data_IF_632142615745
#
_entry.id   IF_632142615745
#
_cell.length_a   1.000
_cell.length_b   1.000
_cell.length_c   1.000
_cell.angle_alpha   90.00
_cell.angle_beta   90.00
_cell.angle_gamma   90.00
#
_symmetry.space_group_name_H-M   'P 1'
#
loop_
_entity.id
_entity.type
_entity.pdbx_description
1 polymer ?
#
# COMPACT_ATOMS: atom_id res chain seq x y z
N UNK A 1 21.17 -9.87 -0.19
CA UNK A 1 21.48 -10.33 1.63
C UNK A 1 20.95 -11.88 1.23
N UNK A 2 21.16 -13.02 2.26
CA UNK A 2 20.68 -13.81 1.82
C UNK A 2 19.48 -14.13 2.43
N UNK A 3 18.64 -15.52 2.03
CA UNK A 3 17.39 -15.40 2.95
C UNK A 3 17.72 -15.44 4.57
N UNK A 4 18.22 -15.85 5.00
CA UNK A 4 19.02 -15.33 7.25
C UNK A 4 19.56 -14.06 7.00
N UNK A 5 19.41 -13.21 6.00
CA UNK A 5 19.47 -11.58 6.01
C UNK A 5 21.32 -11.85 6.33
N UNK A 6 21.82 -12.96 5.86
CA UNK A 6 23.44 -12.17 6.11
C UNK A 6 23.99 -11.23 5.02
N UNK A 7 24.71 -10.55 4.92
CA UNK A 7 25.42 -9.54 3.42
C UNK A 7 26.83 -10.47 3.41
N UNK A 8 26.57 -10.81 1.91
CA UNK A 8 27.70 -11.73 0.96
C UNK A 8 28.22 -10.62 0.41
N UNK A 9 28.93 -10.54 0.39
CA UNK A 9 30.02 -9.70 -0.80
C UNK A 9 30.55 -10.02 -1.98
N UNK A 10 30.16 -10.42 -3.12
CA UNK A 10 30.44 -11.12 -3.93
C UNK A 10 31.20 -10.42 -4.92
N UNK A 11 32.65 -10.58 -5.60
CA UNK A 11 33.61 -10.84 -6.82
C UNK A 11 32.38 -10.47 -8.41
N UNK A 12 32.80 -9.04 -8.59
CA UNK A 12 32.10 -8.73 -10.00
C UNK A 12 33.18 -9.35 -11.24
N UNK A 13 32.65 -10.16 -11.89
CA UNK A 13 33.00 -10.63 -13.13
C UNK A 13 32.96 -9.87 -14.18
N UNK A 14 31.77 -9.09 -14.52
CA UNK A 14 31.15 -8.74 -15.88
C UNK A 14 30.23 -7.55 -15.63
N UNK A 15 30.31 -6.22 -16.11
CA UNK A 15 29.26 -5.22 -16.32
C UNK A 15 29.36 -5.46 -17.54
N UNK A 16 27.87 -5.63 -17.97
CA UNK A 16 27.53 -5.05 -19.46
C UNK A 16 26.20 -3.97 -19.57
N UNK A 17 26.57 -3.16 -20.30
CA UNK A 17 25.05 -2.17 -20.89
C UNK A 17 24.19 -3.79 -21.62
N UNK A 18 23.29 -3.71 -21.37
CA UNK A 18 21.96 -4.17 -22.45
C UNK A 18 20.87 -3.54 -22.90
N UNK A 19 20.29 -3.93 -23.60
CA UNK A 19 18.95 -2.70 -23.75
C UNK A 19 17.74 -4.10 -23.75
N UNK A 20 16.63 -3.96 -23.20
CA UNK A 20 15.49 -4.65 -22.53
C UNK A 20 14.23 -3.78 -22.64
N UNK A 21 13.30 -4.10 -23.45
CA UNK A 21 11.57 -3.40 -23.33
C UNK A 21 11.85 -1.79 -23.38
N UNK A 22 13.22 -1.11 -24.03
CA UNK A 22 12.71 -0.04 -23.95
C UNK A 22 13.75 0.72 -23.24
N UNK A 23 14.72 -0.09 -22.03
CA UNK A 23 15.34 0.63 -21.01
C UNK A 23 16.94 0.08 -21.17
N UNK A 24 17.75 0.91 -21.06
CA UNK A 24 19.09 0.60 -21.01
C UNK A 24 19.41 0.04 -19.13
N UNK A 25 19.72 -1.00 -19.07
CA UNK A 25 20.20 -1.94 -18.11
C UNK A 25 21.60 -2.07 -17.56
N UNK A 26 22.38 -2.29 -16.75
CA UNK A 26 23.50 -3.03 -16.29
C UNK A 26 23.55 -4.16 -15.98
N UNK A 27 23.94 -5.38 -16.68
CA UNK A 27 23.87 -6.41 -16.35
C UNK A 27 25.28 -7.14 -15.83
N UNK A 28 24.66 -6.89 -13.94
CA UNK A 28 26.29 -7.74 -13.25
C UNK A 28 26.24 -8.86 -13.18
N UNK A 29 27.53 -9.36 -13.66
CA UNK A 29 27.54 -10.81 -13.42
C UNK A 29 28.53 -11.11 -12.34
N UNK A 30 28.60 -11.98 -11.56
CA UNK A 30 29.25 -12.61 -10.47
C UNK A 30 29.31 -13.99 -9.98
N UNK A 31 30.27 -14.67 -9.39
CA UNK A 31 30.06 -15.80 -9.56
C UNK A 31 30.01 -15.99 -7.97
N UNK A 32 29.36 -16.96 -7.45
CA UNK A 32 28.66 -17.12 -6.17
C UNK A 32 28.66 -18.97 -5.27
N UNK A 33 29.85 -18.98 -5.31
CA UNK A 33 30.31 -20.48 -5.32
C UNK A 33 28.96 -21.23 -4.16
N UNK A 34 28.95 -19.81 -3.06
CA UNK A 34 28.35 -20.17 -1.77
C UNK A 34 26.97 -19.97 -1.85
N UNK A 35 26.24 -19.18 -2.64
CA UNK A 35 25.22 -18.90 -3.32
C UNK A 35 24.55 -19.76 -4.47
N UNK A 36 23.19 -20.29 -3.46
CA UNK A 36 22.15 -21.43 -4.82
C UNK A 36 21.27 -20.75 -5.24
N UNK A 37 21.30 -20.45 -6.92
CA UNK A 37 20.20 -19.76 -7.17
C UNK A 37 19.33 -20.56 -8.42
N UNK A 38 18.43 -19.71 -8.67
CA UNK A 38 18.19 -20.26 -10.47
C UNK A 38 18.18 -19.33 -11.21
N UNK A 39 18.93 -19.36 -12.31
CA UNK A 39 19.00 -18.42 -13.51
C UNK A 39 17.77 -18.19 -13.86
N UNK A 40 17.72 -17.34 -15.35
CA UNK A 40 17.01 -17.62 -16.07
C UNK A 40 15.83 -18.53 -16.83
N UNK A 41 16.58 -19.36 -17.39
CA UNK A 41 16.10 -20.44 -17.60
C UNK A 41 15.43 -21.62 -16.25
N UNK A 42 15.34 -21.43 -14.99
CA UNK A 42 15.10 -22.12 -13.94
C UNK A 42 15.69 -23.05 -13.62
N UNK A 43 17.35 -22.56 -14.11
CA UNK A 43 18.14 -23.95 -13.44
C UNK A 43 18.95 -23.59 -12.32
N UNK A 44 19.58 -24.45 -11.61
CA UNK A 44 20.55 -24.17 -10.03
C UNK A 44 21.83 -23.23 -10.96
N UNK A 45 22.49 -22.39 -10.71
CA UNK A 45 23.33 -21.58 -10.67
C UNK A 45 24.30 -21.82 -9.88
N UNK A 46 26.02 -21.03 -9.75
CA UNK A 46 27.11 -20.26 -9.21
C UNK A 46 26.74 -19.25 -9.27
N UNK A 47 26.37 -18.88 -11.02
CA UNK A 47 26.71 -17.61 -11.34
C UNK A 47 24.86 -16.63 -11.11
N UNK A 48 25.78 -15.49 -9.86
CA UNK A 48 24.47 -14.48 -9.86
C UNK A 48 24.55 -13.19 -11.01
N UNK A 49 23.32 -13.40 -11.64
CA UNK A 49 23.24 -12.21 -12.43
C UNK A 49 22.36 -10.89 -12.14
N UNK A 50 22.45 -9.96 -11.96
CA UNK A 50 21.73 -9.40 -11.70
C UNK A 50 21.28 -7.87 -12.29
N UNK A 51 20.07 -7.11 -12.56
CA UNK A 51 20.16 -5.82 -13.64
C UNK A 51 20.07 -5.02 -12.42
N UNK A 52 20.51 -3.86 -13.34
CA UNK A 52 20.42 -2.45 -12.67
C UNK A 52 19.59 -1.84 -14.05
N UNK A 53 18.82 -0.89 -13.22
CA UNK A 53 18.45 0.12 -14.22
C UNK A 53 19.82 1.59 -14.15
N UNK A 54 19.79 1.94 -15.73
CA UNK A 54 20.68 3.19 -15.67
C UNK A 54 19.74 4.12 -15.28
N UNK A 55 20.51 4.79 -14.48
CA UNK A 55 19.91 5.90 -14.16
C UNK A 55 19.97 7.17 -14.91
N UNK A 56 19.08 7.27 -15.67
CA UNK A 56 18.93 8.82 -16.62
C UNK A 56 18.67 10.27 -15.84
N UNK A 57 19.22 11.18 -16.15
CA UNK A 57 18.93 12.18 -15.44
C UNK A 57 17.83 13.13 -15.97
N UNK A 58 17.32 14.32 -15.05
CA UNK A 58 16.02 14.70 -15.00
C UNK A 58 16.49 15.70 -16.31
N UNK A 59 15.19 16.23 -17.06
CA UNK A 59 15.25 17.02 -18.22
C UNK A 59 14.23 18.01 -17.74
N UNK A 60 14.59 19.20 -17.61
CA UNK A 60 14.10 19.98 -17.44
C UNK A 60 13.13 19.99 -15.97
N UNK A 61 11.78 20.23 -15.76
CA UNK A 61 11.21 19.46 -14.38
C UNK A 61 10.85 18.04 -14.81
N UNK A 62 11.08 17.14 -15.69
CA UNK A 62 10.60 15.69 -16.02
C UNK A 62 11.75 14.92 -15.66
N UNK A 63 11.59 13.57 -14.42
CA UNK A 63 12.59 13.05 -13.73
C UNK A 63 12.46 11.20 -14.17
N UNK A 64 13.53 11.06 -14.16
CA UNK A 64 13.54 9.56 -14.29
C UNK A 64 14.10 8.54 -13.53
N UNK A 65 14.92 9.57 -12.54
CA UNK A 65 15.12 8.60 -10.95
C UNK A 65 14.60 9.49 -9.91
N UNK A 66 14.06 8.33 -8.63
CA UNK A 66 13.21 8.80 -8.00
C UNK A 66 14.59 9.32 -6.64
N UNK A 67 15.42 9.32 -6.45
CA UNK A 67 16.78 10.19 -5.94
C UNK A 67 16.80 11.38 -6.04
N UNK A 68 16.27 11.64 -7.59
CA UNK A 68 17.12 13.37 -8.00
C UNK A 68 15.25 13.82 -7.80
N UNK A 69 14.44 13.16 -7.84
CA UNK A 69 12.96 13.98 -7.74
C UNK A 69 12.90 13.78 -6.45
N UNK A 70 13.12 13.16 -5.29
CA UNK A 70 13.48 13.21 -3.57
C UNK A 70 13.84 14.56 -3.28
N UNK A 71 15.62 14.63 -3.97
CA UNK A 71 16.05 15.47 -3.68
C UNK A 71 15.91 16.83 -4.05
N UNK A 72 15.10 17.02 -5.49
CA UNK A 72 14.52 18.46 -5.89
C UNK A 72 13.08 18.65 -5.18
N UNK A 73 12.41 18.05 -4.88
CA UNK A 73 10.83 17.98 -3.94
C UNK A 73 11.45 18.58 -2.50
N UNK A 74 12.47 18.22 -2.37
CA UNK A 74 13.09 18.90 -1.04
C UNK A 74 13.69 19.81 -0.96
N UNK A 75 14.65 20.18 -1.65
CA UNK A 75 15.19 21.75 -2.28
C UNK A 75 13.99 23.04 -2.77
N UNK A 76 13.22 22.45 -3.33
CA UNK A 76 11.74 23.09 -3.62
C UNK A 76 10.66 22.74 -3.39
N UNK A 77 10.05 22.85 -1.98
CA UNK A 77 9.28 21.80 -1.71
C UNK A 77 7.52 22.47 -2.97
N UNK A 78 7.54 24.36 -3.37
CA UNK A 78 6.67 24.51 -4.04
C UNK A 78 6.50 24.50 -5.57
N UNK A 79 7.64 23.53 -6.22
CA UNK A 79 7.96 23.29 -7.41
C UNK A 79 6.93 22.62 -7.99
N UNK A 80 7.18 22.08 -9.51
CA UNK A 80 6.25 21.34 -10.51
C UNK A 80 7.19 20.51 -10.64
N UNK A 81 6.60 19.03 -10.15
CA UNK A 81 7.40 17.63 -10.89
C UNK A 81 6.64 16.60 -11.63
N UNK A 82 7.75 16.50 -12.53
CA UNK A 82 6.39 15.61 -13.22
C UNK A 82 7.84 14.25 -13.68
N UNK A 83 6.73 13.01 -13.26
CA UNK A 83 7.76 12.24 -13.63
C UNK A 83 7.50 11.38 -14.97
N UNK A 84 8.63 10.84 -15.93
CA UNK A 84 8.90 10.52 -17.53
C UNK A 84 9.05 9.36 -17.41
N UNK A 85 8.93 8.81 -16.61
CA UNK A 85 9.04 6.99 -17.13
C UNK A 85 8.38 6.50 -15.40
N UNK A 86 8.94 5.18 -14.82
CA UNK A 86 8.34 4.56 -13.77
C UNK A 86 9.55 4.33 -13.11
N UNK A 87 9.81 4.71 -11.84
CA UNK A 87 10.98 4.93 -11.01
C UNK A 87 10.74 3.89 -9.88
N UNK A 88 11.68 3.88 -9.83
CA UNK A 88 12.43 2.82 -8.35
C UNK A 88 12.97 3.35 -7.31
N UNK A 89 12.88 2.74 -5.80
CA UNK A 89 12.88 3.68 -4.54
C UNK A 89 13.86 2.41 -4.14
N UNK A 90 13.77 1.61 -4.78
CA UNK A 90 15.12 0.20 -3.98
C UNK A 90 16.15 0.64 -3.67
N UNK A 91 17.01 1.30 -4.03
CA UNK A 91 18.29 1.82 -3.93
C UNK A 91 18.67 3.33 -3.49
N UNK A 92 17.58 3.79 -3.09
CA UNK A 92 17.30 5.13 -2.43
C UNK A 92 17.54 5.02 -1.46
N UNK A 93 17.92 5.80 -0.18
CA UNK A 93 18.71 6.35 1.04
C UNK A 93 17.30 5.94 1.74
N UNK A 94 16.98 5.57 2.68
CA UNK A 94 15.92 5.41 3.47
C UNK A 94 15.85 6.24 4.67
N UNK A 95 14.72 7.25 5.01
CA UNK A 95 14.81 8.14 5.74
C UNK A 95 14.36 7.43 7.07
N UNK A 96 13.89 8.36 7.87
CA UNK A 96 13.33 8.04 9.33
C UNK A 96 11.87 7.53 9.28
N UNK A 97 11.40 8.68 8.49
CA UNK A 97 9.82 8.13 8.19
C UNK A 97 9.34 8.69 6.53
N UNK A 98 9.46 9.77 6.39
CA UNK A 98 8.86 10.21 4.65
C UNK A 98 10.39 10.65 4.26
N UNK A 99 10.49 10.06 2.93
CA UNK A 99 11.05 11.09 1.85
C UNK A 99 11.42 12.18 1.79
N UNK A 100 10.11 13.21 1.41
CA UNK A 100 9.99 14.52 1.33
C UNK A 100 9.36 15.20 3.27
N UNK A 101 10.24 15.09 4.08
CA UNK A 101 9.94 15.55 5.16
C UNK A 101 9.26 17.09 4.96
N UNK A 102 8.39 17.55 6.47
CA UNK A 102 7.80 19.10 5.92
C UNK A 102 6.11 18.86 5.17
N UNK A 103 6.10 20.88 4.63
CA UNK A 103 4.98 20.56 3.51
C UNK A 103 5.78 20.70 2.27
N UNK A 104 4.86 20.10 1.52
CA UNK A 104 4.81 19.77 0.42
C UNK A 104 3.84 20.58 -0.90
N UNK A 105 3.80 21.88 -1.22
CA UNK A 105 3.28 22.78 -1.71
C UNK A 105 3.00 22.67 -3.06
N UNK A 106 3.47 21.99 -3.31
CA UNK A 106 4.03 21.92 -5.25
C UNK A 106 3.03 20.70 -6.07
N UNK A 107 3.36 20.85 -7.54
CA UNK A 107 2.77 19.92 -8.22
C UNK A 107 3.79 18.65 -8.13
N UNK A 108 2.90 17.41 -8.24
CA UNK A 108 3.76 15.94 -8.29
C UNK A 108 2.49 15.21 -9.51
N UNK A 109 3.02 15.04 -10.58
CA UNK A 109 2.10 14.08 -11.43
C UNK A 109 3.13 13.60 -12.96
N UNK A 110 2.46 12.53 -13.62
CA UNK A 110 3.33 12.29 -14.38
C UNK A 110 3.42 13.08 -16.03
N UNK A 111 4.13 13.42 -16.86
CA UNK A 111 4.02 14.09 -17.68
C UNK A 111 2.92 13.79 -18.64
N UNK A 112 2.00 14.95 -19.56
CA UNK A 112 0.99 14.90 -20.05
C UNK A 112 0.41 13.49 -20.40
N UNK A 113 -0.74 13.51 -20.28
CA UNK A 113 -1.32 11.68 -20.91
C UNK A 113 -0.78 10.54 -20.24
N UNK A 114 -0.24 10.89 -19.41
CA UNK A 114 1.24 9.21 -18.96
C UNK A 114 0.52 9.08 -17.22
N UNK A 115 0.91 8.01 -16.71
CA UNK A 115 0.79 7.56 -15.64
C UNK A 115 1.14 6.29 -15.48
N UNK A 116 2.60 7.08 -14.58
CA UNK A 116 3.86 6.23 -14.39
C UNK A 116 3.83 6.14 -13.09
N UNK A 117 4.53 4.96 -12.42
CA UNK A 117 4.48 4.53 -11.09
C UNK A 117 5.75 4.85 -10.30
N UNK A 118 5.83 5.16 -9.06
CA UNK A 118 7.28 4.83 -8.46
C UNK A 118 6.41 3.37 -7.49
N UNK A 119 7.59 2.38 -7.74
CA UNK A 119 7.79 1.63 -6.82
C UNK A 119 8.61 1.52 -6.05
N UNK A 120 8.39 0.53 -5.14
CA UNK A 120 9.67 -0.64 -3.91
C UNK A 120 9.73 0.73 -3.06
N UNK A 121 9.15 1.96 -2.46
CA UNK A 121 9.11 2.85 -1.52
C UNK A 121 8.63 1.93 -0.40
N UNK A 122 9.97 2.11 0.84
CA UNK A 122 9.78 1.66 2.63
C UNK A 122 9.55 2.64 2.98
N UNK A 123 8.97 3.90 3.05
CA UNK A 123 8.82 4.83 3.68
C UNK A 123 7.75 5.77 2.95
N UNK A 124 7.23 6.25 3.81
CA UNK A 124 6.09 7.42 3.19
C UNK A 124 6.48 8.70 2.47
N UNK A 125 5.82 9.14 1.45
CA UNK A 125 6.63 9.84 0.54
C UNK A 125 6.63 10.85 0.79
N UNK A 126 5.17 12.05 1.39
CA UNK A 126 5.61 13.32 2.27
C UNK A 126 5.29 13.28 3.60
N UNK A 127 5.54 14.49 4.82
CA UNK A 127 5.17 14.64 5.81
C UNK A 127 3.63 15.48 5.43
N UNK A 128 3.87 16.49 4.91
CA UNK A 128 2.25 16.69 4.64
C UNK A 128 1.94 17.61 2.91
N UNK A 129 1.49 17.61 2.43
CA UNK A 129 0.59 18.66 1.36
C UNK A 129 0.20 19.27 2.19
N UNK A 130 0.02 20.48 1.18
CA UNK A 130 -1.13 22.02 1.73
C UNK A 130 -0.83 22.95 0.09
N UNK A 131 -2.13 22.78 -0.37
CA UNK A 131 -2.46 23.94 -1.36
C UNK A 131 -1.96 23.80 -2.45
N UNK A 132 -1.40 22.28 -3.36
CA UNK A 132 -0.42 21.90 -4.39
C UNK A 132 -1.41 20.87 -4.47
N UNK A 133 -1.16 19.40 -5.21
CA UNK A 133 -1.59 18.17 -5.73
C UNK A 133 -0.55 17.08 -5.86
N UNK A 134 -1.29 15.58 -6.06
CA UNK A 134 -0.66 14.82 -6.45
C UNK A 134 -1.45 13.84 -7.19
N UNK A 135 -1.08 14.40 -8.75
CA UNK A 135 -2.19 13.34 -9.38
C UNK A 135 -1.51 12.40 -10.84
N UNK A 136 -1.94 11.29 -11.29
CA UNK A 136 -1.45 10.60 -12.55
C UNK A 136 -0.45 10.16 -12.20
N UNK A 137 -0.11 9.47 -11.07
CA UNK A 137 1.21 8.60 -9.93
C UNK A 137 0.91 7.80 -9.21
N UNK A 138 0.87 5.99 -9.77
CA UNK A 138 0.58 5.53 -8.84
C UNK A 138 2.05 4.81 -7.95
N UNK A 139 1.70 4.23 -6.30
CA UNK A 139 2.53 4.56 -5.55
C UNK A 139 2.68 2.57 -5.65
N UNK A 140 3.62 1.56 -6.27
CA UNK A 140 3.23 0.24 -6.60
C UNK A 140 4.60 -0.78 -5.57
N UNK A 141 4.09 -1.58 -5.29
CA UNK A 141 5.00 -2.26 -4.10
C UNK A 141 5.30 -2.08 -3.09
N UNK A 142 4.84 -0.81 -2.67
CA UNK A 142 5.35 -0.35 -1.13
C UNK A 142 5.43 -1.36 -0.06
N UNK A 143 6.34 -1.46 0.41
CA UNK A 143 6.82 -2.00 1.91
C UNK A 143 7.31 -1.34 2.95
N UNK A 144 6.05 -0.94 3.80
CA UNK A 144 6.66 0.11 5.01
C UNK A 144 6.40 -0.68 5.98
N UNK A 145 7.81 -1.34 6.64
CA UNK A 145 7.23 -1.90 7.94
C UNK A 145 8.54 -1.11 9.16
N UNK A 146 7.51 0.05 10.08
CA UNK A 146 7.83 0.58 11.35
C UNK A 146 6.79 0.65 12.11
N UNK A 147 7.27 -0.72 13.02
CA UNK A 147 6.21 -1.03 14.15
C UNK A 147 6.52 0.05 15.39
N UNK A 148 7.40 0.69 15.09
CA UNK A 148 7.83 2.06 16.03
C UNK A 148 7.62 3.61 15.57
N UNK A 149 6.55 3.60 14.74
CA UNK A 149 5.48 4.70 14.03
C UNK A 149 4.68 5.15 14.26
N UNK A 150 4.04 5.92 14.47
CA UNK A 150 2.83 6.61 14.27
C UNK A 150 2.32 6.80 13.48
N UNK A 151 0.83 7.24 13.21
CA UNK A 151 0.64 7.59 12.01
C UNK A 151 1.45 8.11 10.28
N UNK A 152 1.17 6.43 10.01
CA UNK A 152 2.19 5.82 8.89
C UNK A 152 0.91 5.54 7.57
N UNK A 153 1.40 6.02 6.70
CA UNK A 153 0.79 6.05 5.18
C UNK A 153 1.41 5.66 4.07
N UNK A 154 1.38 5.86 2.82
CA UNK A 154 1.75 5.20 1.67
C UNK A 154 2.23 7.23 1.34
N UNK A 155 1.54 8.24 1.37
CA UNK A 155 1.40 9.45 0.27
C UNK A 155 1.91 10.48 1.25
N UNK A 156 1.30 10.74 2.61
CA UNK A 156 0.97 11.39 3.56
C UNK A 156 0.78 11.42 4.25
N UNK A 157 1.41 12.43 5.79
CA UNK A 157 0.10 12.25 7.08
C UNK A 157 -1.22 13.09 6.85
N UNK A 158 -0.80 14.05 6.35
CA UNK A 158 -1.81 15.16 6.68
C UNK A 158 -1.87 15.41 4.66
N UNK A 159 -3.23 16.04 4.39
CA UNK A 159 -3.62 16.71 2.74
C UNK A 159 -4.79 17.97 3.32
N UNK A 160 -4.18 18.88 2.82
CA UNK A 160 -5.28 20.22 3.38
C UNK A 160 -5.38 21.03 2.15
N UNK A 161 -6.44 21.63 1.77
CA UNK A 161 -6.41 22.48 0.54
C UNK A 161 -5.66 22.44 -0.34
N UNK A 162 -5.74 20.60 -0.91
CA UNK A 162 -4.75 19.66 -2.09
C UNK A 162 -5.95 18.83 -2.51
N UNK A 163 -5.45 18.50 -3.92
CA UNK A 163 -6.21 17.40 -4.66
C UNK A 163 -4.90 16.21 -5.07
N UNK A 164 -5.63 15.12 -4.72
CA UNK A 164 -5.34 13.90 -4.57
C UNK A 164 -6.39 12.99 -5.68
N UNK A 165 -5.66 12.77 -7.49
CA UNK A 165 -6.39 12.44 -8.12
C UNK A 165 -5.88 11.09 -8.56
N UNK A 166 -5.97 10.49 -9.50
CA UNK A 166 -5.93 9.08 -9.96
C UNK A 166 -4.76 8.65 -9.89
N UNK A 167 -4.69 7.77 -8.65
CA UNK A 167 -3.91 7.59 -7.66
C UNK A 167 -4.09 5.60 -7.45
N UNK A 168 -3.32 5.05 -7.52
CA UNK A 168 -3.71 3.38 -6.87
C UNK A 168 -2.32 3.22 -6.62
N UNK A 169 -2.36 2.69 -4.97
CA UNK A 169 -1.05 2.44 -4.32
C UNK A 169 -1.18 1.17 -4.34
N UNK A 170 -0.36 0.08 -4.59
CA UNK A 170 -0.41 -1.28 -3.55
C UNK A 170 0.57 -1.24 -2.87
N UNK A 171 0.78 -2.91 -2.10
CA UNK A 171 1.99 -2.94 -0.91
C UNK A 171 0.96 -3.24 0.19
N UNK A 172 2.17 -3.22 1.35
CA UNK A 172 1.90 -3.15 2.52
C UNK A 172 2.72 -2.22 3.45
N UNK A 173 2.18 -1.85 4.15
CA UNK A 173 2.05 -0.99 5.55
C UNK A 173 1.68 -1.50 6.51
N UNK A 174 2.53 -1.54 7.65
CA UNK A 174 2.48 -1.69 8.78
C UNK A 174 3.75 -0.52 10.22
N UNK A 175 2.83 -0.13 10.63
CA UNK A 175 3.00 0.70 11.72
C UNK A 175 2.43 0.47 13.12
N UNK A 176 2.77 1.34 13.84
CA UNK A 176 2.43 1.15 15.08
C UNK A 176 0.80 1.54 15.54
N UNK A 177 0.23 2.93 15.79
CA UNK A 177 -0.70 3.74 15.85
C UNK A 177 -1.38 4.59 14.57
N UNK A 178 -2.34 4.38 14.13
CA UNK A 178 -2.78 4.90 12.87
C UNK A 178 -1.89 5.07 12.05
N UNK A 179 -2.69 3.84 11.34
CA UNK A 179 -2.22 3.15 10.03
C UNK A 179 -3.27 3.94 8.56
N UNK A 180 -2.80 4.11 7.76
CA UNK A 180 -4.17 4.32 6.59
C UNK A 180 -3.23 4.16 5.06
N UNK A 181 -3.88 3.64 4.17
CA UNK A 181 -3.50 2.89 2.80
C UNK A 181 -2.91 4.37 2.20
N UNK A 182 -3.66 5.42 2.09
CA UNK A 182 -2.99 6.49 0.54
C UNK A 182 -2.64 7.80 1.91
N UNK A 183 -3.27 8.13 3.00
CA UNK A 183 -2.81 9.08 3.96
C UNK A 183 -3.50 9.18 5.08
N UNK A 184 -3.03 9.86 6.38
CA UNK A 184 -3.54 9.83 7.43
C UNK A 184 -4.65 10.64 8.20
N UNK A 185 -4.73 11.86 7.68
CA UNK A 185 -5.67 12.79 7.71
C UNK A 185 -5.89 13.48 6.38
N UNK A 186 -7.18 13.22 5.83
CA UNK A 186 -7.70 14.73 5.24
C UNK A 186 -8.15 15.92 5.84
N UNK A 187 -7.68 17.18 5.90
CA UNK A 187 -8.02 18.33 6.84
C UNK A 187 -8.99 19.16 5.65
N UNK A 188 -9.58 20.26 6.22
CA UNK A 188 -10.05 21.31 5.15
C UNK A 188 -9.32 21.21 3.80
N UNK A 189 -10.20 21.19 3.03
CA UNK A 189 -10.23 21.08 1.50
C UNK A 189 -9.60 20.27 0.73
N UNK A 190 -9.16 19.12 1.79
CA UNK A 190 -8.17 18.21 1.04
C UNK A 190 -9.33 17.26 -0.05
N UNK A 191 -8.99 16.92 -1.11
CA UNK A 191 -9.92 16.20 -1.78
C UNK A 191 -9.09 15.21 -2.85
N UNK A 192 -9.84 13.89 -2.41
CA UNK A 192 -8.99 12.82 -2.85
C UNK A 192 -10.49 12.57 -3.76
N UNK A 193 -9.49 12.31 -5.12
CA UNK A 193 -10.84 11.85 -6.07
C UNK A 193 -9.96 10.48 -6.90
N UNK A 194 -11.27 9.16 -7.43
CA UNK A 194 -10.45 8.54 -8.03
C UNK A 194 -9.34 7.44 -7.27
N UNK A 195 -9.35 7.32 -6.18
CA UNK A 195 -8.02 6.39 -5.40
C UNK A 195 -7.94 5.33 -4.99
N UNK A 196 -7.42 4.42 -5.30
CA UNK A 196 -7.65 2.94 -4.54
C UNK A 196 -5.95 2.33 -3.47
N UNK A 197 -6.33 1.78 -3.36
CA UNK A 197 -5.69 1.11 -2.36
C UNK A 197 -5.82 -0.73 -2.34
N UNK A 198 -4.87 -1.39 -2.85
CA UNK A 198 -4.92 -2.96 -2.48
C UNK A 198 -3.72 -3.50 -2.02
N UNK A 199 -3.93 -3.98 -0.75
CA UNK A 199 -2.57 -4.76 -0.36
C UNK A 199 -3.30 -5.30 1.57
N UNK A 200 -2.02 -4.63 2.13
CA UNK A 200 -1.97 -5.15 3.68
C UNK A 200 -1.63 -3.91 4.30
N UNK A 201 -2.27 -3.60 5.46
CA UNK A 201 -2.20 -2.80 6.63
C UNK A 201 -2.38 -3.71 7.94
N UNK A 202 -1.29 -3.20 8.88
CA UNK A 202 -1.01 -3.62 10.08
C UNK A 202 -0.62 -2.76 11.12
N UNK A 203 -1.62 -2.83 12.13
CA UNK A 203 -1.08 -1.53 13.28
C UNK A 203 -0.80 -2.48 14.34
N UNK A 204 0.41 -2.48 15.39
CA UNK A 204 0.81 -3.47 15.87
C UNK A 204 0.64 -2.70 17.66
N UNK A 205 -0.16 -1.65 17.16
CA UNK A 205 0.38 -0.76 18.81
C UNK A 205 -1.26 -0.77 19.80
N UNK A 206 -1.11 0.03 20.70
CA UNK A 206 -2.31 -0.40 21.91
C UNK A 206 -2.79 1.11 22.05
N UNK A 207 -3.05 1.73 21.28
CA UNK A 207 -3.37 3.29 21.72
C UNK A 207 -4.95 3.48 21.10
N UNK A 208 -5.37 2.80 20.12
CA UNK A 208 -6.81 3.09 19.55
C UNK A 208 -7.01 3.81 18.64
N UNK A 209 -5.91 4.01 17.89
CA UNK A 209 -5.84 5.63 17.20
C UNK A 209 -6.69 5.12 15.67
N UNK A 210 -7.12 5.99 14.90
CA UNK A 210 -7.87 5.81 13.46
C UNK A 210 -6.74 4.88 12.60
N UNK A 211 -7.53 4.02 11.71
CA UNK A 211 -7.15 3.00 10.73
C UNK A 211 -8.37 3.33 10.13
N UNK A 212 -7.43 3.49 8.86
CA UNK A 212 -7.89 3.48 7.43
C UNK A 212 -7.61 3.18 6.13
N UNK A 213 -8.60 2.27 5.56
CA UNK A 213 -7.97 1.72 3.80
C UNK A 213 -7.35 2.99 2.80
N UNK A 214 -8.35 3.67 3.23
CA UNK A 214 -7.87 5.49 2.05
C UNK A 214 -7.23 6.19 3.58
N UNK A 215 -7.77 6.45 4.21
CA UNK A 215 -7.31 7.38 5.23
C UNK A 215 -8.44 7.49 6.65
N UNK A 216 -7.31 7.71 7.57
CA UNK A 216 -7.20 7.78 8.99
C UNK A 216 -9.20 8.45 9.44
N UNK A 217 -8.67 9.97 8.93
CA UNK A 217 -9.85 10.64 9.49
C UNK A 217 -9.78 11.90 8.37
N UNK A 218 -10.92 12.43 8.23
CA UNK A 218 -11.84 13.10 7.22
C UNK A 218 -11.84 14.37 7.80
N UNK A 219 -11.63 15.55 8.43
CA UNK A 219 -11.88 16.78 9.31
C UNK A 219 -12.18 17.36 7.88
N UNK A 220 -13.14 17.60 7.20
CA UNK A 220 -13.40 18.83 6.64
C UNK A 220 -13.13 18.52 4.90
N UNK A 221 -12.16 16.97 5.27
CA UNK A 221 -11.81 17.06 3.50
C UNK A 221 -13.02 16.12 2.56
N UNK A 222 -12.38 15.69 1.61
CA UNK A 222 -13.86 14.79 1.02
C UNK A 222 -12.63 13.60 0.22
N UNK A 223 -13.41 12.02 0.33
CA UNK A 223 -13.33 11.64 -0.45
C UNK A 223 -14.38 11.02 -1.67
N UNK A 224 -13.92 11.08 -3.45
CA UNK A 224 -14.60 10.99 -4.02
C UNK A 224 -14.33 9.70 -5.32
N UNK A 225 -14.96 8.36 -5.42
CA UNK A 225 -14.28 7.39 -6.56
C UNK A 225 -13.64 6.70 -5.68
N UNK A 226 -13.40 5.68 -4.77
CA UNK A 226 -12.49 5.37 -3.83
C UNK A 226 -12.84 3.85 -4.21
N UNK A 227 -11.93 2.57 -3.72
CA UNK A 227 -11.29 1.29 -4.00
C UNK A 227 -10.51 1.42 -3.10
N UNK A 228 -10.89 -0.04 -2.05
CA UNK A 228 -10.33 -0.59 -1.32
C UNK A 228 -10.15 -1.77 -1.38
N UNK A 229 -9.18 -2.85 -1.81
CA UNK A 229 -9.16 -4.46 -1.35
C UNK A 229 -7.83 -4.61 -0.51
N UNK A 230 -8.19 -4.99 1.21
CA UNK A 230 -7.26 -5.12 1.64
C UNK A 230 -7.16 -5.85 2.65
N UNK A 231 -6.43 -6.52 3.44
CA UNK A 231 -6.55 -7.29 4.51
C UNK A 231 -6.14 -6.14 5.83
N UNK A 232 -6.61 -6.04 6.80
CA UNK A 232 -6.88 -4.84 7.67
C UNK A 232 -6.25 -5.64 9.10
N UNK A 233 -5.58 -5.80 9.73
CA UNK A 233 -5.37 -6.22 11.29
C UNK A 233 -5.03 -5.62 11.77
N UNK A 234 -5.04 -5.13 12.85
CA UNK A 234 -4.91 -4.37 13.86
C UNK A 234 -4.82 -5.21 15.47
N UNK A 235 -3.96 -4.62 16.46
CA UNK A 235 -4.19 -4.91 17.77
C UNK A 235 -5.44 -4.57 18.70
N UNK A 236 -5.27 -3.02 18.44
CA UNK A 236 -6.40 -2.11 19.09
C UNK A 236 -5.99 -0.95 18.00
N UNK A 237 -7.58 -0.82 17.19
CA UNK A 237 -8.02 0.81 16.94
C UNK A 237 -9.23 0.63 16.83
N UNK A 238 -9.13 1.99 15.92
CA UNK A 238 -10.67 2.15 15.05
C UNK A 238 -10.30 2.55 13.79
N UNK A 239 -11.21 1.14 13.48
CA UNK A 239 -11.07 0.91 11.72
C UNK A 239 -12.36 1.25 11.03
N UNK A 240 -11.92 1.67 9.90
CA UNK A 240 -13.31 2.02 9.12
C UNK A 240 -12.54 1.27 7.43
N UNK A 241 -13.17 0.47 6.57
CA UNK A 241 -12.49 -0.38 5.86
C UNK A 241 -11.79 0.79 4.53
N UNK A 242 -12.81 2.02 4.37
CA UNK A 242 -12.17 3.27 3.77
C UNK A 242 -11.79 4.33 4.56
N UNK A 243 -12.19 4.77 5.64
CA UNK A 243 -12.09 5.70 6.31
C UNK A 243 -12.24 5.37 8.07
N UNK A 244 -11.87 5.77 8.90
CA UNK A 244 -11.78 5.35 10.24
C UNK A 244 -13.23 6.42 10.81
N UNK A 245 -12.80 7.90 10.69
CA UNK A 245 -13.31 8.76 10.91
C UNK A 245 -14.14 9.67 9.95
N UNK A 246 -14.93 10.73 9.94
CA UNK A 246 -15.23 11.80 8.90
C UNK A 246 -15.89 12.74 10.29
N UNK A 247 -15.47 14.05 9.89
CA UNK A 247 -15.62 15.23 10.68
C UNK A 247 -16.05 16.72 9.72
N UNK A 248 -16.76 16.91 9.99
CA UNK A 248 -17.37 18.22 9.27
C UNK A 248 -18.13 19.10 10.76
N UNK A 249 -17.11 19.37 11.46
CA UNK A 249 -17.55 20.04 12.79
C UNK A 249 -17.55 21.19 12.58
N UNK A 250 -18.46 22.39 13.08
CA UNK A 250 -18.48 23.83 13.24
C UNK A 250 -18.98 24.15 11.61
N UNK A 251 -19.39 23.47 10.68
CA UNK A 251 -19.84 23.86 9.60
C UNK A 251 -21.70 23.14 9.13
N UNK A 252 -23.01 23.58 10.15
CA UNK A 252 -23.87 22.86 9.79
C UNK A 252 -24.64 23.39 8.69
N UNK A 253 -24.37 24.33 7.85
CA UNK A 253 -24.47 24.35 6.14
C UNK A 253 -23.98 24.29 5.49
N UNK A 254 -23.06 23.36 5.76
CA UNK A 254 -22.28 22.75 5.13
C UNK A 254 -22.01 21.13 5.14
N UNK A 255 -23.35 20.68 5.42
CA UNK A 255 -23.77 18.91 5.10
C UNK A 255 -23.55 18.62 3.72
N UNK A 256 -22.31 17.69 3.70
CA UNK A 256 -22.18 17.21 2.29
C UNK A 256 -20.97 17.95 1.52
N UNK A 257 -20.61 19.01 1.90
CA UNK A 257 -19.66 20.21 1.56
C UNK A 257 -18.27 19.09 1.67
N UNK A 258 -17.86 18.85 3.09
CA UNK A 258 -16.83 18.98 3.67
C UNK A 258 -17.26 17.26 4.59
N UNK A 259 -16.15 16.39 4.83
CA UNK A 259 -16.19 15.28 5.43
C UNK A 259 -16.98 14.21 4.67
N UNK A 260 -17.17 14.26 4.05
CA UNK A 260 -17.82 13.76 2.92
C UNK A 260 -17.08 12.23 2.10
N UNK A 261 -17.33 10.60 1.96
CA UNK A 261 -17.57 9.67 1.29
C UNK A 261 -18.57 9.80 0.22
N UNK A 262 -18.16 9.30 -0.89
CA UNK A 262 -19.18 9.25 -1.84
C UNK A 262 -18.60 8.08 -3.03
N UNK A 263 -19.20 7.38 -3.69
CA UNK A 263 -18.92 6.69 -4.64
C UNK A 263 -17.71 5.38 -4.35
N UNK A 264 -17.54 4.61 -3.50
CA UNK A 264 -16.44 3.88 -2.56
C UNK A 264 -17.43 2.66 -2.67
N UNK A 265 -16.03 1.71 -2.46
CA UNK A 265 -16.00 0.15 -2.56
C UNK A 265 -14.51 0.07 -1.26
N UNK A 266 -15.33 -1.03 -0.77
CA UNK A 266 -14.45 -1.79 0.63
C UNK A 266 -14.45 -3.57 0.00
N UNK A 267 -13.29 -3.91 0.13
CA UNK A 267 -13.05 -5.67 0.06
C UNK A 267 -12.44 -6.29 0.83
N UNK A 268 -12.48 -7.09 1.08
CA UNK A 268 -11.27 -7.44 2.37
C UNK A 268 -11.72 -8.24 3.28
N UNK A 269 -10.61 -8.09 4.49
CA UNK A 269 -11.07 -8.66 5.77
C UNK A 269 -10.44 -7.50 6.40
N UNK A 270 -11.20 -7.54 7.74
CA UNK A 270 -10.56 -6.38 8.87
C UNK A 270 -10.82 -7.65 10.08
N UNK A 271 -9.15 -7.69 10.69
CA UNK A 271 -9.38 -8.66 11.87
C UNK A 271 -8.84 -7.30 12.89
N UNK A 272 -9.61 -7.30 14.06
CA UNK A 272 -8.89 -6.40 15.11
C UNK A 272 -9.11 -7.62 16.55
N UNK A 273 -8.50 -7.45 17.31
CA UNK A 273 -8.16 -8.01 18.68
C UNK A 273 -8.63 -7.48 19.39
N UNK A 274 -8.63 -5.97 19.58
CA UNK A 274 -8.95 -5.00 20.87
C UNK A 274 -9.83 -3.55 19.66
N UNK A 275 -10.88 -3.92 19.44
CA UNK A 275 -11.65 -2.82 19.05
C UNK A 275 -12.40 -1.69 19.36
N UNK A 276 -11.82 -0.65 19.27
CA UNK A 276 -12.53 0.41 19.89
C UNK A 276 -13.67 0.86 19.48
N UNK A 277 -13.76 1.40 17.93
CA UNK A 277 -15.14 1.20 16.75
C UNK A 277 -14.77 0.55 16.20
N UNK A 278 -15.45 -0.86 15.19
CA UNK A 278 -14.89 -1.09 13.91
C UNK A 278 -15.94 -0.93 12.86
N UNK A 279 -15.92 -0.49 11.37
CA UNK A 279 -17.03 -0.77 10.74
C UNK A 279 -16.15 -1.11 9.03
N UNK A 280 -16.71 -2.10 8.85
CA UNK A 280 -16.56 -2.51 7.45
C UNK A 280 -16.35 -1.69 6.44
N UNK A 281 -16.91 -0.24 6.27
CA UNK A 281 -16.86 0.61 5.09
C UNK A 281 -16.21 2.20 6.38
N UNK A 282 -17.18 2.13 7.42
CA UNK A 282 -16.48 3.40 8.03
C UNK A 282 -16.54 3.03 9.54
N UNK A 283 -15.60 3.45 10.47
CA UNK A 283 -15.83 3.36 11.87
C UNK A 283 -17.24 4.35 12.55
N UNK A 284 -16.68 5.59 12.20
CA UNK A 284 -17.56 6.65 13.23
C UNK A 284 -17.49 8.20 11.89
N UNK A 285 -18.94 8.25 11.83
CA UNK A 285 -19.14 9.72 11.20
C UNK A 285 -19.79 10.87 12.34
N UNK A 286 -18.53 11.66 12.47
CA UNK A 286 -18.96 12.86 13.72
C UNK A 286 -19.31 13.58 12.78
N UNK A 287 -20.28 14.71 13.83
CA UNK A 287 -20.68 15.41 13.08
C UNK A 287 -20.93 16.43 11.87
N UNK A 288 -22.10 16.07 11.12
CA UNK A 288 -22.51 16.68 9.66
C UNK A 288 -21.85 16.04 8.27
N UNK A 289 -20.72 15.26 8.52
CA UNK A 289 -20.06 14.26 7.40
C UNK A 289 -21.37 13.32 6.75
N UNK A 290 -21.03 13.21 5.65
CA UNK A 290 -21.72 12.39 4.85
C UNK A 290 -21.07 10.97 4.05
N UNK A 291 -21.81 9.92 3.97
CA UNK A 291 -21.36 8.86 3.86
C UNK A 291 -22.47 8.34 2.53
N UNK A 292 -22.43 8.35 1.50
CA UNK A 292 -23.32 7.99 0.08
C UNK A 292 -22.70 6.55 -0.96
N UNK A 293 -23.90 6.21 -1.27
CA UNK A 293 -23.49 5.66 -3.02
C UNK A 293 -22.34 4.62 -2.57
N UNK A 294 -22.17 3.81 -1.75
CA UNK A 294 -20.95 3.04 -1.56
C UNK A 294 -21.53 1.40 -1.45
N UNK A 295 -20.26 0.98 -1.52
CA UNK A 295 -20.92 -0.69 -1.17
C UNK A 295 -19.95 -1.21 -0.53
N UNK A 296 -19.84 -2.09 0.73
CA UNK A 296 -18.84 -3.37 1.32
C UNK A 296 -19.10 -4.21 1.48
N UNK A 297 -18.24 -4.48 0.64
CA UNK A 297 -17.72 -6.05 0.94
C UNK A 297 -16.75 -6.85 1.98
N UNK A 298 -16.37 -5.94 2.94
CA UNK A 298 -15.19 -6.20 3.85
C UNK A 298 -16.14 -7.39 4.81
N UNK A 299 -14.69 -8.37 4.95
CA UNK A 299 -15.55 -9.33 5.89
C UNK A 299 -14.75 -8.98 7.14
N UNK A 300 -15.79 -8.74 8.37
CA UNK A 300 -15.32 -8.00 9.56
C UNK A 300 -15.55 -9.58 10.56
N UNK A 301 -14.08 -9.20 11.33
CA UNK A 301 -13.90 -10.13 12.63
C UNK A 301 -13.68 -8.96 13.69
N UNK A 302 -14.75 -8.96 14.83
CA UNK A 302 -15.15 -8.23 15.45
C UNK A 302 -15.40 -6.63 15.30
N UNK A 303 -16.46 -6.56 14.77
CA UNK A 303 -16.80 -5.54 14.50
C UNK A 303 -17.95 -5.67 13.11
N UNK A 304 -18.69 -4.20 13.33
CA UNK A 304 -20.02 -3.94 12.38
C UNK A 304 -19.49 -4.60 11.04
N UNK A 305 -20.58 -4.61 10.28
CA UNK A 305 -20.55 -4.75 8.73
C UNK A 305 -20.30 -3.88 7.86
N UNK A 306 -20.82 -2.29 8.35
CA UNK A 306 -20.58 -1.55 7.79
C UNK A 306 -19.96 -0.24 8.22
N UNK A 307 -20.78 0.57 9.27
CA UNK A 307 -20.66 1.18 10.17
C UNK A 307 -20.67 1.26 11.35
N UNK A 308 -19.71 1.23 11.93
CA UNK A 308 -18.83 0.88 13.27
C UNK A 308 -19.54 1.60 14.68
N UNK A 309 -19.76 2.68 14.41
CA UNK A 309 -20.65 3.40 15.87
C UNK A 309 -22.16 2.88 16.09
N UNK A 310 -22.35 2.48 17.26
CA UNK A 310 -23.46 2.13 17.60
C UNK A 310 -24.71 3.19 17.46
N UNK A 311 -24.10 3.75 17.69
CA UNK A 311 -25.19 5.72 18.07
C UNK A 311 -25.66 6.25 16.71
N UNK A 312 -26.42 5.61 15.61
CA UNK A 312 -26.77 5.83 14.98
C UNK A 312 -28.55 6.12 15.36
N UNK A 313 -28.50 7.64 15.87
CA UNK A 313 -29.99 7.93 16.18
C UNK A 313 -30.81 8.47 15.24
N UNK A 314 -31.75 7.82 15.30
CA UNK A 314 -33.11 8.36 14.28
C UNK A 314 -33.60 9.25 14.42
N UNK A 315 -33.47 10.20 16.17
CA UNK A 315 -33.97 11.26 15.85
C UNK A 315 -33.17 12.49 15.84
N UNK A 316 -32.02 13.03 14.67
CA UNK A 316 -31.60 13.81 14.64
C UNK A 316 -30.77 14.71 15.63
N UNK A 317 -30.17 13.51 16.42
CA UNK A 317 -28.83 13.97 17.23
C UNK A 317 -27.86 14.59 15.81
N UNK A 318 -26.19 14.99 16.73
CA UNK A 318 -25.55 15.32 16.27
C UNK A 318 -25.15 14.18 15.01
N UNK A 319 -25.57 13.01 14.88
CA UNK A 319 -25.86 12.02 13.67
C UNK A 319 -26.48 12.82 12.81
N UNK A 320 -27.05 13.54 12.28
CA UNK A 320 -28.36 13.77 10.72
C UNK A 320 -28.52 12.04 9.97
N UNK A 321 -29.76 12.00 10.41
CA UNK A 321 -29.97 10.97 9.91
C UNK A 321 -29.71 10.71 7.94
N UNK A 322 -29.56 12.14 7.66
CA UNK A 322 -29.06 12.27 6.25
C UNK A 322 -27.70 11.78 6.28
N UNK A 323 -26.58 11.18 6.87
CA UNK A 323 -25.35 11.26 7.01
C UNK A 323 -25.03 9.91 6.00
N UNK A 324 -25.85 8.80 6.16
CA UNK A 324 -25.85 7.62 5.14
C UNK A 324 -26.34 8.00 4.61
N UNK A 325 -26.55 7.77 2.69
CA UNK A 325 -27.59 7.77 1.73
C UNK A 325 -26.96 6.88 0.86
N UNK A 326 -28.04 5.73 0.01
CA UNK A 326 -28.17 4.80 -0.32
C UNK A 326 -26.29 4.00 -0.57
N UNK A 327 -26.46 3.09 0.43
CA UNK A 327 -24.64 2.55 0.53
C UNK A 327 -25.47 0.65 1.04
N UNK A 328 -24.87 -0.19 0.58
CA UNK A 328 -24.89 -1.30 -0.07
C UNK A 328 -23.91 -2.24 1.21
N UNK A 329 -24.40 -2.86 1.51
CA UNK A 329 -24.08 -4.67 1.45
C UNK A 329 -24.28 -5.61 0.67
N UNK A 330 -23.55 -6.28 1.03
CA UNK A 330 -23.83 -7.85 0.19
C UNK A 330 -24.28 -9.15 0.64
N UNK A 331 -25.41 -9.73 0.33
CA UNK A 331 -25.45 -11.03 1.08
C UNK A 331 -24.22 -12.05 0.72
N UNK A 332 -24.10 -13.28 1.48
CA UNK A 332 -23.18 -13.88 1.53
C UNK A 332 -21.48 -13.46 1.50
N UNK A 333 -21.28 -12.59 1.47
CA UNK A 333 -19.80 -11.85 1.05
C UNK A 333 -19.55 -10.87 2.51
N UNK A 334 -20.20 -9.53 2.60
CA UNK A 334 -20.32 -8.63 3.79
C UNK A 334 -20.42 -9.54 5.26
N UNK A 335 -19.84 -9.42 6.35
CA UNK A 335 -19.99 -10.16 7.41
C UNK A 335 -19.28 -9.01 8.44
N UNK A 336 -19.82 -9.34 9.61
CA UNK A 336 -19.58 -8.55 10.84
C UNK A 336 -20.76 -8.11 11.73
N UNK A 337 -20.52 -8.00 12.76
CA UNK A 337 -22.17 -7.22 13.54
C UNK A 337 -23.10 -6.27 12.32
N UNK A 338 -24.56 -6.76 12.75
CA UNK A 338 -25.46 -5.77 12.33
C UNK A 338 -26.48 -5.02 13.27
N UNK A 339 -25.37 -4.37 13.91
CA UNK A 339 -26.08 -3.67 15.23
C UNK A 339 -26.83 -2.14 14.97
N UNK A 340 -27.20 -1.97 13.45
CA UNK A 340 -28.12 -0.89 13.29
C UNK A 340 -29.28 -1.35 13.14
N UNK A 341 -30.51 -0.24 13.58
CA UNK A 341 -31.95 -0.84 13.35
C UNK A 341 -32.02 -0.62 12.06
N UNK A 342 -33.21 -1.41 11.67
CA UNK A 342 -33.69 -1.50 10.23
C UNK A 342 -34.62 -0.08 9.91
N UNK A 343 -34.57 0.95 10.73
CA UNK A 343 -34.89 2.47 10.25
C UNK A 343 -34.24 2.61 9.22
N UNK A 344 -32.59 1.98 9.22
CA UNK A 344 -31.08 2.52 8.55
C UNK A 344 -31.35 1.88 7.45
N UNK A 345 -32.46 0.72 7.21
CA UNK A 345 -32.09 -0.14 6.47
C UNK A 345 -32.43 0.96 4.63
N UNK A 346 -33.02 2.15 4.70
CA UNK A 346 -33.15 2.58 3.28
C UNK A 346 -31.42 3.21 3.12
N UNK A 347 -30.90 3.42 4.26
CA UNK A 347 -29.33 4.06 3.67
C UNK A 347 -28.15 3.02 3.64
N UNK A 348 -28.17 1.74 4.63
CA UNK A 348 -27.68 0.45 4.39
C UNK A 348 -28.14 -0.55 4.24
N UNK A 349 -28.35 -1.13 3.06
CA UNK A 349 -29.65 -2.03 2.72
C UNK A 349 -28.64 -2.72 1.64
N UNK A 350 -28.72 -4.64 2.33
CA UNK A 350 -28.13 -5.42 1.78
C UNK A 350 -28.78 -6.20 0.23
N UNK A 351 -27.66 -6.17 -0.70
CA UNK A 351 -28.34 -6.63 -2.02
C UNK A 351 -27.30 -7.79 -2.36
N UNK A 352 -28.36 -8.40 -3.28
CA UNK A 352 -27.23 -9.42 -4.32
C UNK A 352 -25.78 -9.35 -4.40
N UNK A 353 -24.52 -9.86 -4.98
CA UNK A 353 -23.71 -9.38 -5.66
C UNK A 353 -23.79 -8.91 -7.43
N UNK A 354 -24.57 -9.76 -7.66
CA UNK A 354 -24.71 -8.66 -9.10
C UNK A 354 -25.28 -7.53 -8.86
N UNK A 355 -26.69 -7.24 -8.00
CA UNK A 355 -27.23 -5.47 -7.64
C UNK A 355 -25.89 -4.94 -7.27
N UNK A 356 -24.98 -5.43 -6.68
CA UNK A 356 -23.72 -4.53 -5.93
C UNK A 356 -23.10 -4.24 -7.36
N UNK A 357 -22.83 -5.08 -7.85
CA UNK A 357 -21.88 -5.22 -9.38
C UNK A 357 -22.31 -4.16 -10.28
N UNK A 358 -23.92 -3.96 -10.18
CA UNK A 358 -24.32 -2.98 -11.34
C UNK A 358 -24.07 -1.47 -10.38
N UNK A 359 -24.21 -1.69 -8.96
CA UNK A 359 -24.34 -0.08 -8.65
C UNK A 359 -22.70 0.22 -8.64
N UNK A 360 -21.40 -0.71 -8.55
CA UNK A 360 -20.29 -0.33 -8.49
C UNK A 360 -20.01 0.23 -10.08
N UNK A 361 -20.42 -0.37 -11.40
CA UNK A 361 -20.36 0.38 -12.35
C UNK A 361 -21.10 1.59 -12.81
N UNK A 362 -21.55 1.89 -11.58
CA UNK A 362 -22.32 3.34 -12.17
C UNK A 362 -21.18 4.46 -11.07
N UNK A 363 -20.31 3.93 -10.35
CA UNK A 363 -19.86 4.37 -9.69
C UNK A 363 -18.72 5.46 -10.55
N UNK A 364 -17.91 5.06 -10.91
CA UNK A 364 -16.95 5.72 -12.06
C UNK A 364 -15.69 5.55 -11.70
N UNK A 365 -15.57 4.94 -10.31
CA UNK A 365 -13.97 4.31 -9.82
C UNK A 365 -13.07 3.56 -11.45
N UNK A 366 -11.98 3.99 -11.57
CA UNK A 366 -11.08 3.61 -12.35
C UNK A 366 -10.07 3.36 -11.90
N UNK A 367 -9.56 3.45 -10.80
CA UNK A 367 -8.21 3.47 -10.51
C UNK A 367 -7.28 2.24 -10.23
N UNK A 368 -8.64 1.18 -9.27
CA UNK A 368 -8.15 0.06 -9.04
C UNK A 368 -7.99 -0.57 -10.41
N UNK A 369 -8.89 0.03 -11.59
CA UNK A 369 -8.17 -1.25 -13.02
C UNK A 369 -7.08 -0.96 -13.47
N UNK A 370 -6.42 0.40 -13.38
CA UNK A 370 -5.56 0.46 -13.61
C UNK A 370 -4.07 -0.56 -13.36
N UNK A 371 -3.36 -0.80 -14.47
CA UNK A 371 -2.34 -2.45 -14.41
C UNK A 371 -1.24 -1.23 -14.56
N UNK A 372 -0.93 -2.00 -13.01
CA UNK A 372 0.51 -0.82 -13.11
C UNK A 372 1.88 -2.72 -13.39
N UNK A 373 2.52 -1.73 -14.44
CA UNK A 373 3.71 -2.71 -15.03
C UNK A 373 4.72 -2.98 -13.84
N UNK A 374 5.46 -4.16 -14.12
CA UNK A 374 6.47 -4.34 -13.21
C UNK A 374 7.44 -3.47 -13.75
N UNK A 375 8.67 -3.43 -12.75
CA UNK A 375 9.82 -2.80 -13.64
C UNK A 375 10.44 -3.88 -14.37
N UNK A 376 11.52 -3.67 -15.57
CA UNK A 376 12.39 -4.48 -16.30
C UNK A 376 13.75 -5.16 -15.50
N UNK A 377 13.42 -3.98 -14.65
CA UNK A 377 15.09 -4.79 -13.39
C UNK A 377 14.36 -5.85 -12.61
N UNK A 378 13.00 -5.29 -12.20
CA UNK A 378 12.94 -6.13 -11.28
C UNK A 378 11.69 -7.57 -11.50
N UNK A 379 11.71 -7.65 -12.47
CA UNK A 379 11.33 -8.85 -13.88
C UNK A 379 12.42 -9.51 -14.08
N UNK A 380 13.47 -9.05 -14.58
CA UNK A 380 14.86 -9.46 -14.99
C UNK A 380 15.21 -10.27 -13.55
N UNK A 381 15.36 -9.27 -12.38
CA UNK A 381 16.15 -9.90 -11.21
C UNK A 381 14.86 -11.11 -10.23
N UNK A 382 13.71 -11.01 -10.23
CA UNK A 382 12.59 -12.20 -9.86
C UNK A 382 12.92 -13.30 -10.40
N UNK A 383 14.06 -13.97 -10.09
CA UNK A 383 13.91 -15.72 -10.59
C UNK A 383 13.23 -15.76 -9.17
N UNK A 384 12.27 -16.15 -9.01
CA UNK A 384 11.48 -17.03 -8.08
C UNK A 384 11.88 -18.23 -8.00
N UNK A 385 12.26 -19.21 -7.48
CA UNK A 385 12.55 -20.50 -7.09
C UNK A 385 10.63 -20.79 -7.64
N UNK A 386 10.16 -21.50 -8.60
CA UNK A 386 9.02 -21.80 -8.36
C UNK A 386 8.76 -22.73 -7.17
N UNK A 387 7.87 -22.38 -6.24
CA UNK A 387 7.50 -22.55 -5.15
C UNK A 387 7.14 -24.39 -4.84
N UNK A 388 6.70 -24.14 -5.96
CA UNK A 388 5.98 -26.19 -6.63
C UNK A 388 7.30 -26.43 -6.97
N UNK A 389 8.49 -26.30 -7.41
CA UNK A 389 9.53 -26.94 -8.10
C UNK A 389 10.32 -27.29 -6.29
N UNK A 390 10.47 -26.96 -5.66
CA UNK A 390 10.53 -27.40 -3.82
C UNK A 390 9.84 -28.54 -3.80
N UNK A 391 8.94 -28.98 -4.22
CA UNK A 391 8.07 -30.32 -3.92
C UNK A 391 8.59 -31.78 -4.45
N UNK A 392 9.41 -31.05 -6.15
CA UNK A 392 9.86 -31.52 -7.19
C UNK A 392 11.20 -32.28 -6.27
N UNK A 393 11.25 -33.68 -5.93
CA UNK A 393 12.36 -34.05 -5.42
C UNK A 393 12.93 -34.38 -5.77
N UNK A 394 13.54 -34.46 -7.29
CA UNK A 394 14.71 -34.27 -7.85
C UNK A 394 15.01 -32.60 -7.88
N UNK A 395 14.87 -32.02 -7.73
CA UNK A 395 14.91 -30.32 -7.90
C UNK A 395 15.23 -29.98 -6.88
N UNK A 396 14.53 -30.66 -5.50
CA UNK A 396 15.25 -30.56 -4.10
C UNK A 396 16.51 -31.20 -3.82
N UNK A 397 16.51 -32.54 -4.39
CA UNK A 397 17.53 -33.26 -4.09
C UNK A 397 18.95 -32.56 -4.73
N UNK A 398 18.48 -31.97 -5.64
CA UNK A 398 19.80 -31.20 -6.40
C UNK A 398 20.55 -29.80 -5.80
N UNK A 399 18.94 -29.51 -5.27
CA UNK A 399 19.72 -28.10 -4.68
C UNK A 399 20.32 -28.71 -3.35
N UNK A 400 19.72 -29.23 -2.68
CA UNK A 400 20.70 -29.78 -1.63
C UNK A 400 22.06 -30.33 -1.77
N UNK A 401 22.58 -31.23 -3.09
CA UNK A 401 23.72 -31.76 -3.14
C UNK A 401 24.70 -30.45 -3.44
N UNK A 402 24.28 -29.78 -4.19
CA UNK A 402 24.83 -28.12 -4.34
C UNK A 402 25.00 -27.36 -3.14
N UNK A 403 24.34 -27.50 -1.90
CA UNK A 403 24.35 -26.73 -0.92
C UNK A 403 25.70 -27.44 0.03
N UNK A 404 25.42 -28.53 -0.32
CA UNK A 404 26.41 -29.62 0.61
C UNK A 404 27.88 -29.48 -0.25
N UNK A 405 28.34 -29.58 -1.40
CA UNK A 405 28.99 -29.32 -1.97
C UNK A 405 30.09 -28.13 -1.40
N UNK A 406 28.85 -26.65 -1.65
CA UNK A 406 29.45 -25.44 -0.93
C UNK A 406 29.66 -25.39 0.37
N UNK A 407 29.10 -26.42 1.20
CA UNK A 407 29.48 -26.34 2.94
C UNK A 407 31.18 -26.94 3.10
N UNK A 408 31.26 -28.10 2.22
CA UNK A 408 32.30 -28.79 2.36
C UNK A 408 33.14 -27.85 2.16
N UNK A 409 33.30 -27.18 0.91
CA UNK A 409 34.33 -25.90 0.46
C UNK A 409 34.06 -24.76 1.63
N UNK A 410 33.15 -24.42 2.50
CA UNK A 410 33.69 -24.28 3.56
C UNK A 410 33.86 -24.23 4.56
N UNK A 411 34.18 -25.53 4.96
CA UNK A 411 34.29 -26.34 5.95
C UNK A 411 35.38 -25.50 6.62
N UNK A 412 36.60 -24.97 6.15
CA UNK A 412 38.19 -24.47 7.19
C UNK A 412 37.40 -23.36 7.89
N UNK A 413 36.00 -22.73 7.61
CA UNK A 413 35.58 -21.46 8.47
C UNK A 413 34.42 -22.21 9.44
N UNK A 414 33.76 -23.01 8.54
CA UNK A 414 32.59 -23.63 9.20
C UNK A 414 32.17 -24.87 9.99
N UNK A 415 32.25 -25.28 10.95
CA UNK A 415 31.53 -26.73 10.92
C UNK A 415 29.99 -26.96 10.67
N UNK A 416 29.95 -28.32 10.30
CA UNK A 416 28.65 -28.81 9.84
C UNK A 416 27.17 -28.23 10.92
N UNK A 417 28.00 -28.67 12.08
CA UNK A 417 26.60 -28.54 13.00
C UNK A 417 26.07 -27.14 13.29
N UNK A 418 26.92 -26.04 13.27
CA UNK A 418 27.11 -24.52 13.31
C UNK A 418 26.30 -24.22 11.85
N UNK A 419 26.15 -24.75 10.97
CA UNK A 419 25.17 -24.44 10.36
C UNK A 419 24.19 -24.95 9.83
N UNK A 420 23.67 -26.28 10.23
CA UNK A 420 22.39 -26.50 10.76
C UNK A 420 21.71 -26.04 11.81
N UNK A 421 22.32 -26.06 12.76
CA UNK A 421 22.15 -25.40 14.09
C UNK A 421 21.24 -23.62 13.85
N UNK A 422 22.30 -23.41 12.86
CA UNK A 422 21.41 -21.98 12.24
C UNK A 422 20.11 -21.77 12.01
N UNK A 423 19.55 -22.76 11.74
CA UNK A 423 18.06 -22.79 11.31
C UNK A 423 17.22 -23.18 10.50
N UNK A 424 18.62 -24.47 9.85
CA UNK A 424 17.64 -23.82 9.04
C UNK A 424 17.13 -24.52 7.84
N UNK A 425 18.07 -24.15 7.14
CA UNK A 425 18.14 -24.16 5.29
C UNK A 425 18.84 -25.39 5.06
N UNK A 426 19.51 -26.33 5.96
CA UNK A 426 20.03 -27.49 5.74
C UNK A 426 19.74 -28.26 7.09
N UNK A 427 18.65 -29.12 7.01
CA UNK A 427 18.75 -29.98 8.00
C UNK A 427 19.51 -30.71 8.23
N UNK A 428 19.66 -31.10 9.58
CA UNK A 428 21.08 -32.11 10.11
C UNK A 428 21.31 -33.44 9.68
N UNK A 429 20.22 -33.99 8.95
CA UNK A 429 19.89 -35.30 8.94
C UNK A 429 19.60 -35.51 7.04
N UNK A 430 19.58 -33.93 6.14
CA UNK A 430 19.32 -33.33 5.31
C UNK A 430 20.58 -34.12 4.37
#
# INVERSE_FOLDING_TARGET
TTHDNKVTRLAVDKIEEVEKDGKTLYKVTAKAPDLIQRNAENTLSEEYVHYFEKQKAKEGNVYYNFNELVKDMKANPSGEFKIGADLNAANVPTPNKEYVPGTFKGKLSSVDGQRYSIHNMSRQLFGGIEGGSVKDVNLANVDINMPWIDNISALARTVKNATVENIKVTGSILGRDGIAGIINKGDTGAQLTNVAFIGNLTGVGNRGWDFGGIAGELWKGNIDKAYVEANMVANKARIGGLVARTDNSGDPNGIGKYGAVRNAVTKGTIKVKDSVETGGFISKNWAWGKVADSVSMMKVENGEVFYGSKDIDEDGGYFSNNALERNFIVKDVSTGKRSFKFSVSNRIKEVSQDEADQKIATLGITANDYVIKPLVSDTLNNVKPKSDTYKDTQDYDASRELAYRNIEKLQPFYNKEWIVNQGNKIPADS
#
